data_IF_755638960321
#
_entry.id   IF_755638960321
#
_cell.length_a   1.000
_cell.length_b   1.000
_cell.length_c   1.000
_cell.angle_alpha   90.00
_cell.angle_beta   90.00
_cell.angle_gamma   90.00
#
_symmetry.space_group_name_H-M   'P 1'
#
loop_
_entity.id
_entity.type
_entity.pdbx_description
1 polymer ?
#
# COMPACT_ATOMS: atom_id res chain seq x y z
N UNK A 1 -0.17 -5.14 17.08
CA UNK A 1 0.84 -4.92 18.26
C UNK A 1 0.61 -3.82 18.27
N UNK A 2 0.09 -3.05 19.60
CA UNK A 2 0.93 -2.07 19.55
C UNK A 2 1.98 -1.56 20.60
N UNK A 3 3.27 -1.01 19.98
CA UNK A 3 4.78 -0.91 20.11
C UNK A 3 4.38 0.01 21.75
N UNK A 4 4.19 -1.23 22.66
CA UNK A 4 4.38 -0.44 23.92
C UNK A 4 5.20 0.82 24.93
N UNK A 5 6.79 0.97 23.56
CA UNK A 5 7.74 1.10 24.14
C UNK A 5 8.15 2.87 22.98
N UNK A 6 7.07 3.89 22.42
CA UNK A 6 7.43 4.85 21.92
C UNK A 6 7.72 5.53 22.72
N UNK A 7 9.61 5.83 22.27
CA UNK A 7 10.02 7.46 22.49
C UNK A 7 9.67 7.94 23.17
N UNK A 8 9.69 8.80 24.36
CA UNK A 8 9.01 10.12 25.04
C UNK A 8 9.20 11.04 23.64
N UNK A 9 7.72 11.55 22.96
CA UNK A 9 7.94 12.40 22.17
C UNK A 9 7.38 12.23 20.28
N UNK A 10 7.48 10.95 20.44
CA UNK A 10 7.56 10.21 19.10
C UNK A 10 6.04 9.69 18.68
N UNK A 11 5.06 10.50 17.90
CA UNK A 11 4.02 10.43 17.64
C UNK A 11 4.03 8.90 17.44
N UNK A 12 2.72 8.53 18.01
CA UNK A 12 2.26 7.30 17.09
C UNK A 12 1.66 6.97 15.90
N UNK A 13 1.79 7.92 14.88
CA UNK A 13 1.16 8.03 13.95
C UNK A 13 2.26 8.54 13.07
N UNK A 14 2.15 7.99 11.73
CA UNK A 14 2.87 7.73 10.77
C UNK A 14 2.23 8.70 9.89
N UNK A 15 2.61 9.97 9.48
CA UNK A 15 2.30 10.66 8.15
C UNK A 15 3.18 10.42 6.81
N UNK A 16 2.52 10.01 6.38
CA UNK A 16 3.13 10.03 4.62
C UNK A 16 1.93 10.69 3.52
N UNK A 17 2.74 11.78 2.67
CA UNK A 17 2.13 12.00 1.88
C UNK A 17 2.07 10.90 -0.04
N UNK A 18 0.56 10.99 0.37
CA UNK A 18 0.79 10.08 -0.85
C UNK A 18 -0.20 10.84 -1.81
N UNK A 19 0.49 10.45 -3.26
CA UNK A 19 -0.52 11.24 -4.39
C UNK A 19 -1.60 10.26 -4.35
N UNK A 20 -2.20 10.38 -5.51
CA UNK A 20 -3.36 9.80 -5.84
C UNK A 20 -3.84 8.61 -6.20
N UNK A 21 -2.89 8.26 -6.76
CA UNK A 21 -2.75 6.78 -7.65
C UNK A 21 -2.20 5.97 -5.58
N UNK A 22 -1.13 6.67 -5.01
CA UNK A 22 -0.93 5.84 -4.19
C UNK A 22 -1.86 5.75 -2.72
N UNK A 23 -2.83 6.97 -3.00
CA UNK A 23 -3.72 6.71 -2.18
C UNK A 23 -4.76 5.83 -2.24
N UNK A 24 -5.53 5.78 -3.55
CA UNK A 24 -6.03 4.72 -4.22
C UNK A 24 -5.73 3.54 -3.98
N UNK A 25 -4.06 3.05 -3.82
CA UNK A 25 -3.85 1.74 -3.65
C UNK A 25 -3.92 1.30 -1.94
N UNK A 26 -3.25 2.24 -1.53
CA UNK A 26 -3.95 2.09 -0.02
C UNK A 26 -5.26 1.90 0.78
N UNK A 27 -5.64 2.62 0.31
CA UNK A 27 -7.23 2.34 0.39
C UNK A 27 -7.46 1.06 0.25
N UNK A 28 -7.24 0.22 -0.61
CA UNK A 28 -7.59 -1.14 -0.92
C UNK A 28 -7.00 -1.98 -0.37
N UNK A 29 -6.00 -1.75 0.31
CA UNK A 29 -5.35 -2.77 1.08
C UNK A 29 -5.81 -2.96 2.86
N UNK A 30 -6.49 -4.14 2.66
CA UNK A 30 -6.86 -4.37 3.65
C UNK A 30 -6.61 -6.14 4.64
N UNK A 31 -5.70 -6.17 4.11
CA UNK A 31 -4.75 -7.53 4.60
C UNK A 31 -5.37 -9.17 3.57
N UNK A 32 -6.80 -8.89 3.15
CA UNK A 32 -7.71 -9.77 2.52
C UNK A 32 -7.04 -10.23 0.75
N UNK A 33 -7.21 -9.01 0.41
CA UNK A 33 -6.54 -8.59 -1.37
C UNK A 33 -5.42 -9.28 -1.64
N UNK A 34 -5.26 -10.10 -2.65
CA UNK A 34 -4.16 -10.21 -2.99
C UNK A 34 -3.51 -9.04 -4.43
N UNK A 35 -2.22 -8.45 -4.47
CA UNK A 35 -1.68 -7.08 -5.47
C UNK A 35 -2.76 -7.17 -6.28
N UNK A 36 -2.76 -8.64 -7.35
CA UNK A 36 -3.38 -8.51 -8.76
C UNK A 36 -5.35 -8.40 -8.63
N UNK A 37 -5.75 -8.42 -7.54
CA UNK A 37 -6.81 -8.27 -7.66
C UNK A 37 -7.32 -6.41 -7.04
N UNK A 38 -6.43 -6.01 -6.36
CA UNK A 38 -5.98 -4.46 -6.20
C UNK A 38 -5.83 -3.53 -7.78
N UNK A 39 -5.15 -4.59 -8.41
CA UNK A 39 -4.77 -4.37 -9.73
C UNK A 39 -6.10 -4.29 -10.44
N UNK A 40 -6.81 -5.08 -10.70
CA UNK A 40 -7.96 -5.37 -11.24
C UNK A 40 -9.17 -4.46 -10.93
N UNK A 41 -9.13 -3.85 -9.46
CA UNK A 41 -9.95 -2.79 -9.56
C UNK A 41 -9.70 -1.32 -9.60
N UNK A 42 -8.92 -1.44 -9.75
CA UNK A 42 -7.70 0.04 -10.06
C UNK A 42 -7.87 0.24 -11.69
N UNK A 43 -7.65 -0.96 -12.18
CA UNK A 43 -7.83 -1.01 -14.04
C UNK A 43 -9.21 0.14 -14.31
N UNK A 44 -10.19 -0.49 -13.39
CA UNK A 44 -11.51 0.58 -13.91
C UNK A 44 -11.19 2.26 -14.20
N UNK A 45 -10.51 3.12 -13.12
CA UNK A 45 -10.05 4.21 -13.20
C UNK A 45 -8.77 4.25 -13.40
N UNK A 46 -7.70 4.02 -13.78
CA UNK A 46 -6.22 4.00 -14.09
C UNK A 46 -5.92 3.33 -15.24
N UNK A 47 -6.80 1.92 -16.02
CA UNK A 47 -6.40 1.32 -16.61
C UNK A 47 -5.74 1.80 -18.27
N UNK A 48 -6.35 2.85 -18.27
CA UNK A 48 -6.00 3.51 -19.88
C UNK A 48 -4.31 4.28 -19.89
N UNK A 49 -4.01 4.40 -18.29
CA UNK A 49 -2.55 4.92 -18.27
C UNK A 49 -1.26 4.57 -18.66
N UNK A 50 -0.25 4.81 -19.14
CA UNK A 50 0.69 3.71 -19.67
C UNK A 50 1.62 3.33 -18.17
N UNK A 51 1.95 2.12 -18.21
CA UNK A 51 2.79 1.49 -17.04
C UNK A 51 1.92 1.81 -15.58
N UNK A 52 0.13 1.49 -15.69
CA UNK A 52 -0.24 1.47 -14.54
C UNK A 52 0.47 0.28 -14.02
N UNK A 53 0.11 -0.48 -14.64
CA UNK A 53 0.86 -2.31 -13.82
C UNK A 53 1.69 -1.98 -12.87
N UNK A 54 2.83 -1.40 -13.70
CA UNK A 54 4.14 -1.84 -13.24
C UNK A 54 4.15 -0.62 -12.27
N UNK A 55 3.60 0.19 -12.23
CA UNK A 55 3.73 1.82 -11.21
C UNK A 55 2.66 1.48 -10.02
N UNK A 56 1.77 0.24 -10.07
CA UNK A 56 0.92 -0.37 -8.83
C UNK A 56 1.67 -0.98 -7.86
N UNK A 57 2.41 -2.02 -8.31
CA UNK A 57 3.55 -3.22 -8.05
C UNK A 57 4.74 -2.22 -7.40
N UNK A 58 5.11 -1.25 -7.71
CA UNK A 58 6.32 -0.41 -7.76
C UNK A 58 5.54 0.20 -6.00
N UNK A 59 4.68 0.62 -6.03
CA UNK A 59 3.91 1.43 -4.88
C UNK A 59 4.09 0.07 -3.72
N UNK A 60 3.46 -0.91 -4.10
CA UNK A 60 3.12 -1.97 -3.37
C UNK A 60 4.84 -2.73 -2.69
N UNK A 61 5.56 -2.72 -3.38
CA UNK A 61 7.08 -3.33 -2.76
C UNK A 61 7.95 -1.92 -2.31
N UNK A 62 6.84 -0.63 -2.27
CA UNK A 62 7.96 0.62 -1.51
C UNK A 62 7.43 0.71 -0.35
N UNK A 63 5.91 0.21 -0.02
CA UNK A 63 5.14 0.09 1.17
C UNK A 63 5.77 -1.39 2.06
N UNK A 64 6.28 -2.11 1.15
CA UNK A 64 6.66 -3.74 1.63
C UNK A 64 8.30 -2.96 2.35
N UNK A 65 8.96 -2.55 1.43
CA UNK A 65 10.28 -2.35 1.71
C UNK A 65 10.32 -1.36 3.06
N UNK A 66 9.43 -0.46 3.34
CA UNK A 66 9.62 0.41 4.24
C UNK A 66 8.85 0.38 5.40
N UNK A 67 7.88 -1.10 5.45
CA UNK A 67 7.58 -1.94 6.52
C UNK A 67 6.37 -1.31 7.21
N UNK A 68 5.93 -0.50 5.69
CA UNK A 68 4.38 -0.18 6.47
C UNK A 68 3.05 -1.40 5.93
N UNK A 69 3.47 -2.62 5.15
CA UNK A 69 2.60 -3.52 4.89
C UNK A 69 3.58 -4.64 4.84
N UNK A 70 2.74 -5.72 5.34
CA UNK A 70 3.55 -6.92 4.83
C UNK A 70 2.47 -8.13 3.68
N UNK A 71 3.90 -8.48 3.00
CA UNK A 71 3.24 -9.80 1.79
C UNK A 71 3.02 -11.42 3.01
N UNK A 72 1.76 -11.75 2.25
CA UNK A 72 1.78 -12.77 2.99
C UNK A 72 1.64 -13.91 1.67
N UNK A 73 2.18 -14.91 1.50
CA UNK A 73 1.63 -16.33 0.70
C UNK A 73 0.62 -17.33 1.54
N UNK A 74 -0.69 -17.18 0.93
CA UNK A 74 -2.02 -18.15 0.98
C UNK A 74 -1.62 -19.13 0.25
N UNK A 75 -1.34 -20.56 1.05
CA UNK A 75 -1.08 -21.65 0.50
C UNK A 75 -2.22 -22.56 0.50
#
# INVERSE_FOLDING_TARGET
>A
MRRFLLPKGMSPDIHVRLEEHGTAVWNLIDGHRTVREIISLLARHFGEEENYIPRVTAYVMQLRKDGFIQLTIRN
#
